data_IF_535492893160
#
_entry.id   IF_535492893160
#
_cell.length_a   1.000
_cell.length_b   1.000
_cell.length_c   1.000
_cell.angle_alpha   90.00
_cell.angle_beta   90.00
_cell.angle_gamma   90.00
#
_symmetry.space_group_name_H-M   'P 1'
#
loop_
_entity.id
_entity.type
_entity.pdbx_description
1 polymer ?
#
# COMPACT_ATOMS: atom_id res chain seq x y z
N UNK A 1 -5.33 -14.16 -6.86
CA UNK A 1 -4.19 -13.65 -7.74
C UNK A 1 -3.49 -14.26 -7.03
N UNK A 2 -2.90 -13.39 -5.97
CA UNK A 2 -1.86 -14.05 -4.61
C UNK A 2 -2.54 -14.26 -3.62
N UNK A 3 -1.71 -15.12 -3.10
CA UNK A 3 -2.37 -15.47 -1.45
C UNK A 3 -0.97 -14.85 -0.50
N UNK A 4 0.04 -14.45 -0.55
CA UNK A 4 1.05 -13.76 0.01
C UNK A 4 1.23 -12.33 -0.30
N UNK A 5 0.90 -11.74 -0.94
CA UNK A 5 0.91 -10.37 -1.01
C UNK A 5 0.34 -9.50 0.04
N UNK A 6 0.96 -8.85 0.58
CA UNK A 6 0.04 -7.72 1.83
C UNK A 6 -0.86 -6.78 1.13
N UNK A 7 -2.07 -6.88 0.86
CA UNK A 7 -2.95 -5.87 0.41
C UNK A 7 -3.16 -4.50 1.22
N UNK A 8 -3.45 -3.36 0.68
CA UNK A 8 -3.46 -2.24 1.47
C UNK A 8 -5.48 -2.01 1.24
N UNK A 9 -5.53 -0.94 2.38
CA UNK A 9 -7.09 -0.73 2.11
C UNK A 9 -7.16 0.79 1.56
N UNK A 10 -7.81 1.61 1.27
CA UNK A 10 -8.46 2.93 0.51
C UNK A 10 -7.90 3.39 2.20
N UNK A 11 -7.16 4.74 2.33
CA UNK A 11 -7.01 5.48 2.98
C UNK A 11 -8.74 5.90 4.24
N UNK A 12 -8.56 5.23 4.90
CA UNK A 12 -9.84 5.44 5.99
C UNK A 12 -9.29 6.87 6.99
N UNK A 13 -10.23 7.62 6.96
CA UNK A 13 -10.05 9.03 8.04
C UNK A 13 -10.57 8.24 9.43
N UNK A 14 -9.94 8.54 10.32
CA UNK A 14 -10.01 7.97 11.73
C UNK A 14 -11.05 8.52 12.38
N UNK A 15 -11.75 9.49 11.64
CA UNK A 15 -13.62 10.49 12.23
C UNK A 15 -14.15 9.73 11.76
N UNK A 16 -14.28 9.00 10.45
CA UNK A 16 -15.03 8.03 9.97
C UNK A 16 -15.37 6.81 10.85
N UNK A 17 -14.22 6.44 11.74
CA UNK A 17 -14.20 5.02 12.38
C UNK A 17 -15.01 5.20 13.76
N UNK A 18 -14.68 6.54 14.45
CA UNK A 18 -14.50 6.51 15.63
C UNK A 18 -15.94 7.46 15.99
N UNK A 19 -17.03 8.05 14.98
CA UNK A 19 -17.99 8.41 14.51
C UNK A 19 -19.24 8.56 13.92
N UNK A 20 -18.75 7.58 12.72
CA UNK A 20 -19.78 6.79 11.55
C UNK A 20 -19.56 5.35 11.53
N UNK A 21 -20.03 4.67 11.32
CA UNK A 21 -20.68 3.25 10.75
C UNK A 21 -19.17 2.62 10.59
N UNK A 22 -18.75 2.45 11.59
CA UNK A 22 -17.43 1.74 11.45
C UNK A 22 -17.05 0.27 10.23
N UNK A 23 -18.68 -0.41 10.86
CA UNK A 23 -18.65 -2.01 9.61
C UNK A 23 -18.20 -1.34 8.32
N UNK A 24 -19.04 -0.26 8.03
CA UNK A 24 -19.18 0.23 6.32
C UNK A 24 -17.68 0.24 5.61
N UNK A 25 -17.09 0.64 6.84
CA UNK A 25 -15.64 1.22 6.76
C UNK A 25 -14.32 -0.08 6.52
N UNK A 26 -14.39 -0.63 7.76
CA UNK A 26 -13.42 -1.26 8.28
C UNK A 26 -14.17 -3.01 7.73
N UNK A 27 -15.32 -3.43 6.82
CA UNK A 27 -15.52 -4.81 6.56
C UNK A 27 -14.71 -4.53 5.00
N UNK A 28 -13.96 -6.26 4.93
CA UNK A 28 -13.60 -7.03 3.87
C UNK A 28 -14.15 -8.29 3.80
N UNK A 29 -13.50 -9.43 3.20
CA UNK A 29 -13.50 -10.56 2.79
C UNK A 29 -12.17 -11.12 2.86
N UNK A 30 -12.85 -11.94 3.92
CA UNK A 30 -11.57 -13.36 4.21
C UNK A 30 -10.57 -13.26 3.38
N UNK A 31 -10.54 -13.64 2.53
CA UNK A 31 -10.42 -13.90 1.37
C UNK A 31 -8.91 -13.08 0.90
N UNK A 32 -9.02 -11.94 1.25
CA UNK A 32 -7.97 -10.79 1.36
C UNK A 32 -6.59 -10.68 1.99
N UNK A 33 -6.94 -11.50 3.07
CA UNK A 33 -5.74 -11.65 3.66
C UNK A 33 -4.30 -12.26 3.16
N UNK A 34 -3.00 -11.64 3.11
CA UNK A 34 -2.95 -10.76 4.51
C UNK A 34 -3.69 -9.36 4.07
N UNK A 35 -3.99 -8.46 5.11
CA UNK A 35 -5.10 -6.93 4.56
C UNK A 35 -4.11 -5.87 5.95
N UNK A 36 -3.89 -4.96 5.30
CA UNK A 36 -3.48 -3.95 5.96
C UNK A 36 -4.71 -3.13 5.86
N UNK A 37 -4.82 -2.13 6.99
CA UNK A 37 -5.91 -0.94 7.10
C UNK A 37 -5.02 0.08 7.13
N UNK A 38 -5.08 1.25 6.32
CA UNK A 38 -4.55 2.45 6.18
C UNK A 38 -5.17 3.30 7.06
N UNK A 39 -4.95 4.03 7.74
CA UNK A 39 -5.70 4.64 8.59
C UNK A 39 -5.01 6.81 7.91
N UNK A 40 -6.08 7.58 8.18
CA UNK A 40 -5.58 8.98 7.86
C UNK A 40 -6.23 9.77 9.05
N UNK A 41 -4.91 10.82 9.83
CA UNK A 41 -5.50 11.25 10.91
C UNK A 41 -4.21 11.71 11.36
N UNK A 42 -4.35 12.97 12.55
CA UNK A 42 -3.63 13.24 13.66
C UNK A 42 -3.35 13.23 14.96
N UNK A 43 -4.80 12.81 15.46
CA UNK A 43 -5.07 12.85 16.70
C UNK A 43 -4.74 11.19 17.09
N UNK A 44 -4.28 11.65 17.96
CA UNK A 44 -3.42 10.27 18.74
C UNK A 44 -4.49 9.20 19.14
N UNK A 45 -5.39 9.91 20.43
CA UNK A 45 -6.31 9.35 20.79
C UNK A 45 -7.38 8.40 20.11
N UNK A 46 -8.25 9.21 19.14
CA UNK A 46 -9.00 8.69 17.79
C UNK A 46 -7.74 7.51 17.10
N UNK A 47 -6.79 7.89 16.67
CA UNK A 47 -5.92 6.77 15.83
C UNK A 47 -5.78 5.59 16.59
N UNK A 48 -5.35 5.42 17.79
CA UNK A 48 -4.98 4.93 18.94
C UNK A 48 -6.70 3.81 18.63
N UNK A 49 -7.91 4.34 19.23
CA UNK A 49 -9.16 3.79 18.91
C UNK A 49 -9.68 3.25 17.55
N UNK A 50 -9.12 3.65 16.78
CA UNK A 50 -9.16 2.93 15.14
C UNK A 50 -8.38 2.04 14.71
N UNK A 51 -7.31 1.94 15.36
CA UNK A 51 -6.04 1.23 15.15
C UNK A 51 -6.32 -0.35 15.95
N UNK A 52 -6.59 -0.26 17.05
CA UNK A 52 -7.68 -1.10 18.29
C UNK A 52 -8.91 -1.86 17.21
N UNK A 53 -10.18 -0.62 16.78
CA UNK A 53 -10.89 -1.29 16.14
C UNK A 53 -9.95 -2.25 14.93
N UNK A 54 -9.05 -1.58 14.10
CA UNK A 54 -8.51 -2.37 13.29
C UNK A 54 -7.98 -4.11 12.98
N UNK A 55 -7.44 -3.96 14.14
CA UNK A 55 -6.86 -5.44 15.28
C UNK A 55 -8.39 -5.84 15.51
N UNK A 56 -9.26 -5.59 16.03
CA UNK A 56 -10.47 -6.26 16.25
C UNK A 56 -11.30 -6.79 15.51
N UNK A 57 -11.14 -6.27 13.79
CA UNK A 57 -11.50 -6.65 12.24
C UNK A 57 -10.93 -7.79 12.24
N UNK A 58 -9.47 -7.97 12.15
CA UNK A 58 -8.91 -9.13 12.13
C UNK A 58 -7.80 -8.41 11.31
N UNK A 59 -7.38 -7.44 10.84
CA UNK A 59 -6.30 -6.95 10.35
C UNK A 59 -4.97 -6.95 10.29
N UNK A 60 -4.13 -7.51 9.55
CA UNK A 60 -2.90 -7.95 9.81
C UNK A 60 -1.70 -7.02 10.05
N UNK A 61 -2.02 -5.60 9.65
CA UNK A 61 -1.14 -4.05 9.71
C UNK A 61 -2.19 -3.02 9.85
N UNK A 62 -1.49 -2.14 10.89
CA UNK A 62 -1.92 -1.17 10.82
C UNK A 62 -1.26 -0.03 10.30
N UNK A 63 -1.86 1.10 8.94
CA UNK A 63 -0.81 2.21 8.48
C UNK A 63 -1.58 3.13 8.93
N UNK A 64 -0.44 4.08 8.96
CA UNK A 64 -0.37 5.64 9.30
C UNK A 64 0.07 6.37 7.64
N UNK A 65 -0.85 6.86 7.42
CA UNK A 65 -0.76 7.72 6.03
C UNK A 65 0.26 9.16 6.25
N UNK A 66 1.05 8.91 6.24
CA UNK A 66 1.92 10.59 6.23
C UNK A 66 2.37 10.97 4.72
N UNK A 67 1.70 10.37 3.41
CA UNK A 67 1.94 10.99 1.91
C UNK A 67 1.12 11.68 1.64
N UNK A 68 -0.21 11.61 1.77
CA UNK A 68 -1.06 12.04 1.07
C UNK A 68 -1.26 13.80 0.65
N UNK A 69 -0.81 14.21 -0.48
CA UNK A 69 -0.95 15.66 -0.48
C UNK A 69 -1.97 16.66 -0.72
N UNK A 70 -3.49 15.63 -0.95
CA UNK A 70 -4.63 16.25 -0.92
C UNK A 70 -5.66 17.37 -0.54
N UNK A 71 -5.39 18.40 -1.22
CA UNK A 71 -6.15 19.42 -0.01
C UNK A 71 -6.95 19.40 0.95
N UNK A 72 -8.07 18.34 0.52
CA UNK A 72 -9.06 18.12 1.90
C UNK A 72 -8.19 17.41 3.07
N UNK A 73 -7.21 16.29 2.85
CA UNK A 73 -6.09 15.93 3.72
C UNK A 73 -5.33 16.90 4.38
N UNK A 74 -5.12 17.84 3.86
CA UNK A 74 -4.56 19.06 4.03
C UNK A 74 -5.32 19.60 4.94
N UNK A 75 -6.36 19.89 4.96
CA UNK A 75 -7.15 20.93 5.48
C UNK A 75 -7.93 20.10 6.39
N UNK A 76 -7.55 18.73 6.93
CA UNK A 76 -7.68 18.14 8.49
C UNK A 76 -6.44 18.03 9.08
N UNK A 77 -5.51 18.28 8.52
CA UNK A 77 -3.87 18.35 9.19
C UNK A 77 -3.44 17.43 9.35
N UNK A 78 -3.57 16.18 8.21
CA UNK A 78 -3.30 14.65 8.47
C UNK A 78 -2.06 14.55 6.82
N UNK A 79 -1.67 13.53 6.77
CA UNK A 79 -1.28 13.49 5.00
C UNK A 79 0.16 13.85 4.97
N UNK A 80 0.46 13.94 4.18
CA UNK A 80 2.17 14.81 3.83
C UNK A 80 2.41 15.55 4.29
N UNK A 81 1.51 17.15 4.80
CA UNK A 81 2.27 18.06 5.85
C UNK A 81 2.82 17.22 7.10
N UNK A 82 1.98 16.70 7.87
CA UNK A 82 2.51 15.60 9.23
C UNK A 82 4.20 15.62 9.00
N UNK A 83 4.75 15.60 7.89
CA UNK A 83 6.07 14.94 7.60
C UNK A 83 7.05 16.62 8.40
N UNK A 84 6.14 17.37 8.27
CA UNK A 84 6.70 18.96 9.20
C UNK A 84 6.43 18.90 10.57
N UNK A 85 5.94 17.79 11.37
CA UNK A 85 5.55 17.71 12.51
C UNK A 85 5.92 16.02 13.35
N UNK A 86 7.26 15.74 12.61
CA UNK A 86 7.84 14.55 13.26
C UNK A 86 7.20 14.30 14.55
N UNK A 87 7.46 14.80 15.79
CA UNK A 87 7.12 14.71 16.85
C UNK A 87 5.65 14.14 17.17
N UNK A 88 4.72 15.18 16.54
CA UNK A 88 3.57 14.61 16.39
C UNK A 88 3.25 13.14 15.64
N UNK A 89 3.63 12.94 15.07
CA UNK A 89 3.07 11.90 14.69
C UNK A 89 3.93 10.44 15.23
N UNK A 90 5.05 10.91 15.75
CA UNK A 90 5.64 9.51 16.95
C UNK A 90 4.68 9.39 18.02
N UNK A 91 3.78 10.67 18.56
CA UNK A 91 2.48 10.46 19.54
C UNK A 91 1.61 9.62 19.11
N UNK A 92 1.17 10.13 17.50
CA UNK A 92 0.17 9.41 17.43
C UNK A 92 0.52 7.64 17.21
N UNK A 93 2.05 7.49 16.55
CA UNK A 93 2.69 5.87 16.72
C UNK A 93 2.26 5.31 17.71
N UNK A 94 3.10 5.73 18.79
CA UNK A 94 2.98 5.45 20.11
C UNK A 94 1.53 5.33 20.79
N UNK A 95 0.98 6.01 20.72
CA UNK A 95 -0.84 5.95 20.92
C UNK A 95 -1.51 4.69 20.27
N UNK A 96 -1.59 4.62 19.25
CA UNK A 96 -1.65 3.36 18.18
C UNK A 96 -0.47 1.85 18.30
N UNK A 97 -0.03 2.17 18.61
CA UNK A 97 1.24 0.70 19.19
C UNK A 97 0.46 0.56 20.58
N UNK A 98 0.51 1.39 21.77
CA UNK A 98 -0.17 1.09 23.04
C UNK A 98 -1.42 0.38 22.84
N UNK A 99 -2.11 0.78 22.06
CA UNK A 99 -3.65 -0.14 21.95
C UNK A 99 -3.60 -1.26 20.90
N UNK A 100 -2.90 -1.86 20.77
CA UNK A 100 -2.66 -2.82 19.42
C UNK A 100 -1.94 -4.02 20.30
N UNK A 101 -2.26 -5.54 20.24
CA UNK A 101 -1.53 -6.30 20.61
C UNK A 101 -0.49 -7.09 19.62
N UNK A 102 -1.14 -7.46 18.41
CA UNK A 102 -0.58 -8.34 17.49
C UNK A 102 -0.03 -7.76 16.37
N UNK A 103 -1.10 -6.37 16.00
CA UNK A 103 -0.91 -5.66 14.30
C UNK A 103 0.63 -5.39 14.80
N UNK A 104 1.24 -5.05 13.88
CA UNK A 104 2.52 -3.78 13.94
C UNK A 104 1.96 -2.55 12.97
N UNK A 105 2.21 -1.47 13.63
CA UNK A 105 1.72 -0.12 12.92
C UNK A 105 3.06 0.56 12.72
N UNK A 106 2.38 0.97 11.15
CA UNK A 106 3.69 0.93 10.49
C UNK A 106 3.46 2.15 9.56
N UNK A 107 4.26 3.21 8.98
CA UNK A 107 4.35 4.24 8.69
C UNK A 107 4.48 4.66 6.97
N UNK A 108 3.07 5.17 5.83
CA UNK A 108 3.46 5.08 4.25
C UNK A 108 3.73 6.93 4.53
N UNK A 109 4.89 7.29 3.82
CA UNK A 109 5.26 8.63 3.75
C UNK A 109 5.96 9.02 2.26
N UNK A 110 6.28 10.05 2.21
CA UNK A 110 6.92 11.23 0.75
C UNK A 110 8.49 10.92 1.60
N UNK A 111 9.60 11.36 0.40
CA UNK A 111 11.17 11.70 0.64
C UNK A 111 11.65 13.02 1.04
N UNK A 112 10.13 14.35 0.68
CA UNK A 112 10.31 15.27 1.09
C UNK A 112 9.12 15.81 0.88
N UNK A 113 8.66 17.44 0.86
CA UNK A 113 7.79 18.43 0.79
C UNK A 113 8.70 19.37 -0.14
N UNK A 114 7.10 19.67 -1.23
CA UNK A 114 7.60 20.61 -1.97
C UNK A 114 8.64 20.14 -2.68
N UNK A 115 9.82 22.05 -3.43
CA UNK A 115 10.92 21.39 -3.66
C UNK A 115 11.96 21.58 -3.07
N UNK A 116 11.79 20.82 -1.64
CA UNK A 116 12.95 20.94 -0.85
C UNK A 116 13.33 19.37 -1.06
N UNK A 117 14.76 19.67 -1.60
CA UNK A 117 15.06 17.67 -2.04
C UNK A 117 16.18 17.79 -0.86
N UNK A 118 16.04 18.24 0.36
CA UNK A 118 17.09 17.68 1.09
C UNK A 118 16.96 16.69 1.66
N UNK A 119 17.66 15.75 2.42
CA UNK A 119 17.88 14.27 2.90
C UNK A 119 17.30 14.51 4.38
N UNK A 120 17.87 15.74 4.69
CA UNK A 120 17.42 15.93 6.23
C UNK A 120 16.64 15.75 6.84
N UNK A 121 14.91 16.26 6.04
CA UNK A 121 13.83 16.19 6.57
C UNK A 121 13.46 14.62 6.49
N UNK A 122 13.58 14.10 5.88
CA UNK A 122 13.31 12.66 5.69
C UNK A 122 13.58 11.49 6.41
N UNK A 123 15.40 11.94 6.94
CA UNK A 123 16.12 11.63 7.64
C UNK A 123 15.66 11.38 9.28
N UNK A 124 15.50 12.82 9.69
CA UNK A 124 15.02 13.11 10.94
C UNK A 124 13.63 12.78 11.01
N UNK A 125 12.39 12.37 10.15
CA UNK A 125 11.34 12.28 10.04
C UNK A 125 11.57 10.44 10.52
N UNK A 126 12.21 10.17 9.35
CA UNK A 126 12.14 8.14 10.22
C UNK A 126 12.58 8.42 11.56
N UNK A 127 14.25 8.55 11.87
CA UNK A 127 14.84 8.72 12.86
C UNK A 127 13.78 9.26 14.17
N UNK A 128 13.36 10.09 14.14
CA UNK A 128 12.38 10.44 15.59
C UNK A 128 11.19 9.30 15.61
N UNK A 129 10.64 8.79 14.25
CA UNK A 129 9.72 7.79 14.75
C UNK A 129 10.48 6.62 14.50
N UNK A 130 11.56 6.04 14.37
CA UNK A 130 11.99 4.71 14.92
C UNK A 130 12.32 4.92 16.27
N UNK A 131 12.58 5.93 17.02
CA UNK A 131 12.65 6.09 18.21
C UNK A 131 11.48 6.08 19.21
N UNK A 132 10.57 6.32 18.11
CA UNK A 132 8.90 6.22 19.02
C UNK A 132 8.78 5.12 18.69
N UNK A 133 9.29 3.45 18.46
CA UNK A 133 9.21 2.38 18.37
C UNK A 133 8.69 2.18 17.19
N UNK A 134 8.51 2.84 15.74
CA UNK A 134 8.82 2.53 14.58
C UNK A 134 9.17 1.41 13.82
N UNK A 135 8.69 0.69 13.17
CA UNK A 135 9.96 -0.45 12.97
C UNK A 135 9.91 -1.08 10.89
N UNK A 136 8.79 0.33 10.37
CA UNK A 136 8.35 -0.76 9.14
C UNK A 136 7.92 0.76 8.59
N UNK A 137 8.18 1.20 7.67
CA UNK A 137 8.79 2.57 6.54
C UNK A 137 8.34 1.97 5.16
N UNK A 138 6.96 2.37 4.66
CA UNK A 138 6.71 2.48 3.36
C UNK A 138 7.02 3.77 2.64
N UNK A 139 8.40 3.95 1.80
CA UNK A 139 9.01 5.39 1.15
C UNK A 139 8.62 5.06 -0.21
N UNK A 140 7.32 6.34 -0.48
CA UNK A 140 7.13 6.48 -1.96
C UNK A 140 8.38 7.88 -1.83
N UNK A 141 9.14 7.42 -3.25
CA UNK A 141 10.17 7.61 -3.71
C UNK A 141 9.98 9.30 -4.05
N UNK A 142 8.83 9.70 -3.85
CA UNK A 142 8.71 11.54 -4.65
C UNK A 142 8.57 12.33 -3.36
N UNK A 143 8.87 12.91 -3.61
CA UNK A 143 8.27 14.62 -3.00
C UNK A 143 7.33 14.47 -3.14
N UNK A 144 6.36 15.10 -2.08
CA UNK A 144 5.21 15.56 -2.11
C UNK A 144 4.52 17.32 -2.16
N UNK A 145 4.71 17.58 -3.68
CA UNK A 145 4.28 19.12 -3.79
C UNK A 145 2.41 19.31 -2.83
N UNK A 146 2.77 20.13 -2.03
CA UNK A 146 1.36 20.28 -1.17
C UNK A 146 0.55 21.25 -2.21
N UNK A 147 1.08 22.42 -2.68
CA UNK A 147 0.43 23.14 -3.70
C UNK A 147 0.53 23.19 -5.08
N UNK A 148 -0.35 23.75 -5.39
CA UNK A 148 -0.12 23.56 -7.47
C UNK A 148 -0.10 22.31 -8.02
N UNK A 149 -0.17 21.05 -7.35
CA UNK A 149 -0.32 20.16 -7.85
C UNK A 149 -1.71 19.54 -7.36
N UNK A 150 -2.46 18.69 -8.27
CA UNK A 150 -3.30 17.71 -7.81
C UNK A 150 -3.38 16.13 -7.19
N UNK A 151 -3.40 15.43 -6.39
CA UNK A 151 -2.94 14.24 -5.82
C UNK A 151 -2.35 13.54 -7.20
N UNK A 152 -2.64 13.44 -8.45
CA UNK A 152 -2.60 12.95 -9.63
C UNK A 152 -1.57 13.00 -10.30
N UNK A 153 -1.14 14.05 -10.28
CA UNK A 153 0.02 14.96 -10.80
C UNK A 153 1.45 14.43 -9.90
N UNK A 154 0.78 15.25 -8.45
CA UNK A 154 2.03 14.71 -7.52
C UNK A 154 2.72 13.05 -7.27
N UNK A 155 1.48 12.54 -8.26
CA UNK A 155 2.43 10.61 -8.18
C UNK A 155 3.19 10.57 -9.43
N UNK A 156 3.06 11.45 -10.42
CA UNK A 156 3.66 11.82 -12.10
C UNK A 156 4.96 12.82 -11.90
N UNK A 157 4.42 14.28 -11.43
CA UNK A 157 5.24 15.59 -11.73
C UNK A 157 6.60 15.18 -11.11
N UNK A 158 6.79 15.13 -9.95
CA UNK A 158 8.13 15.22 -8.85
C UNK A 158 8.61 14.07 -9.13
N UNK A 159 9.98 14.33 -9.30
CA UNK A 159 10.50 13.44 -9.86
C UNK A 159 10.99 11.91 -9.12
N UNK A 160 11.24 10.52 -9.30
CA UNK A 160 11.52 9.79 -8.67
C UNK A 160 12.70 9.79 -8.45
N UNK A 161 13.17 9.47 -6.73
CA UNK A 161 14.44 9.87 -5.92
C UNK A 161 14.64 8.35 -5.42
N UNK A 162 15.22 7.05 -6.14
CA UNK A 162 14.91 6.10 -5.10
C UNK A 162 16.67 5.87 -4.16
N UNK A 163 17.19 6.57 -4.39
CA UNK A 163 18.45 6.47 -4.02
C UNK A 163 18.56 7.40 -3.17
N UNK A 164 17.24 7.98 -2.50
CA UNK A 164 17.01 8.53 -0.90
C UNK A 164 16.06 7.79 -0.41
N UNK A 165 15.25 6.51 -0.91
CA UNK A 165 14.69 5.15 -0.14
C UNK A 165 16.11 4.15 0.55
N UNK A 166 16.96 4.18 -0.53
CA UNK A 166 18.55 3.32 -0.60
C UNK A 166 19.30 4.00 0.62
N UNK A 167 19.19 5.03 0.85
CA UNK A 167 19.81 5.63 1.65
C UNK A 167 19.60 6.26 2.88
N UNK A 168 17.67 5.78 2.82
CA UNK A 168 17.35 5.35 4.26
C UNK A 168 17.60 3.90 4.79
N UNK A 169 17.29 3.12 3.95
CA UNK A 169 17.58 1.80 4.19
C UNK A 169 19.54 1.65 4.85
N UNK A 170 20.51 2.35 4.20
CA UNK A 170 21.49 2.00 4.49
C UNK A 170 21.61 3.09 6.25
N UNK A 171 21.24 3.91 6.38
CA UNK A 171 21.86 4.69 7.68
C UNK A 171 20.42 4.14 8.78
N UNK A 172 19.66 3.16 8.68
CA UNK A 172 18.92 2.57 9.36
C UNK A 172 18.62 1.36 8.82
N UNK A 173 19.41 0.07 9.22
CA UNK A 173 19.95 -1.05 8.75
C UNK A 173 18.78 -1.81 9.39
N UNK A 174 18.60 -1.29 11.00
CA UNK A 174 17.36 -2.56 11.65
C UNK A 174 15.93 -2.09 10.88
N UNK A 175 15.37 -1.05 10.42
CA UNK A 175 14.32 -0.81 10.14
C UNK A 175 13.93 -2.03 8.95
N UNK A 176 12.80 -1.86 8.97
CA UNK A 176 11.77 -2.76 7.50
C UNK A 176 11.34 -1.50 6.73
N UNK A 177 12.61 -1.60 5.24
CA UNK A 177 11.86 -0.58 4.25
C UNK A 177 11.47 -0.94 2.91
N UNK A 178 10.58 -0.62 3.16
CA UNK A 178 9.09 -1.09 1.59
C UNK A 178 9.82 0.29 0.46
N UNK A 179 9.99 0.29 -0.83
CA UNK A 179 10.12 1.14 -1.46
C UNK A 179 8.49 1.37 -2.35
N UNK A 180 8.00 2.24 -2.85
CA UNK A 180 6.88 2.78 -3.25
C UNK A 180 7.28 4.03 -4.67
N UNK A 181 6.39 3.76 -5.76
CA UNK A 181 6.27 4.69 -6.64
C UNK A 181 7.22 4.36 -7.90
N UNK A 182 6.59 4.53 -8.83
CA UNK A 182 6.88 4.21 -10.25
C UNK A 182 6.90 2.54 -10.83
N UNK A 183 7.03 1.86 -9.88
CA UNK A 183 7.31 0.09 -10.47
C UNK A 183 5.96 -0.02 -10.46
N UNK A 184 6.26 -0.87 -12.07
CA UNK A 184 5.64 -1.13 -12.69
C UNK A 184 5.55 -2.70 -13.30
N UNK A 185 6.80 -3.38 -12.95
CA UNK A 185 7.04 -4.57 -13.82
C UNK A 185 7.54 -5.85 -12.22
N UNK A 186 7.95 -6.98 -12.49
CA UNK A 186 8.38 -8.09 -11.44
C UNK A 186 9.51 -7.47 -11.54
N UNK A 187 10.30 -6.83 -13.13
CA UNK A 187 11.71 -6.66 -12.98
C UNK A 187 11.78 -5.31 -12.53
N UNK A 188 11.09 -4.86 -12.33
CA UNK A 188 11.90 -3.97 -11.46
C UNK A 188 11.62 -4.02 -10.14
N UNK A 189 10.37 -4.78 -9.22
CA UNK A 189 10.65 -5.23 -7.79
C UNK A 189 11.82 -6.03 -7.82
N UNK A 190 12.17 -6.73 -8.44
CA UNK A 190 13.58 -7.46 -8.36
C UNK A 190 14.67 -6.53 -8.17
N UNK A 191 14.75 -5.69 -9.21
CA UNK A 191 15.90 -4.88 -9.05
C UNK A 191 16.06 -3.88 -7.53
N UNK A 192 15.01 -3.77 -7.16
CA UNK A 192 14.87 -2.68 -6.08
C UNK A 192 15.17 -4.02 -4.63
N UNK A 193 14.71 -4.95 -4.66
CA UNK A 193 15.37 -5.76 -3.44
C UNK A 193 16.53 -6.00 -3.45
N UNK A 194 17.64 -5.57 -3.88
CA UNK A 194 19.03 -5.26 -3.74
C UNK A 194 19.09 -4.34 -2.98
N UNK A 195 18.09 -3.49 -2.46
CA UNK A 195 18.70 -1.97 -2.08
C UNK A 195 17.59 -1.78 -0.60
N UNK A 196 16.45 -2.57 -0.86
CA UNK A 196 15.53 -2.29 0.65
C UNK A 196 14.86 -3.54 0.65
N UNK A 197 14.03 -3.89 1.49
CA UNK A 197 13.34 -5.54 2.28
C UNK A 197 12.45 -5.41 1.42
N UNK A 198 11.19 -4.75 1.25
CA UNK A 198 10.29 -4.85 0.18
C UNK A 198 10.12 -3.82 -0.86
N UNK A 199 9.11 -3.87 -1.89
CA UNK A 199 8.42 -3.07 -2.63
C UNK A 199 6.80 -2.88 -2.51
N UNK A 200 6.15 -1.81 -2.46
CA UNK A 200 4.81 -1.47 -2.95
C UNK A 200 4.59 -1.31 -3.99
N UNK A 201 3.77 -1.73 -4.77
CA UNK A 201 3.15 -1.62 -6.52
C UNK A 201 1.92 -1.21 -6.20
N UNK A 202 1.46 -0.24 -6.67
CA UNK A 202 0.03 0.80 -6.39
C UNK A 202 -0.35 0.52 -7.88
N UNK A 203 -0.13 1.54 -8.87
CA UNK A 203 -0.74 2.35 -10.18
C UNK A 203 -0.93 0.81 -11.05
N UNK A 204 0.24 0.36 -10.78
CA UNK A 204 0.48 -0.89 -12.17
C UNK A 204 -0.40 -1.99 -11.88
N UNK A 205 -0.99 -2.37 -10.43
CA UNK A 205 -1.34 -3.73 -9.97
C UNK A 205 -2.60 -3.65 -10.52
N UNK A 206 -3.35 -2.16 -10.19
CA UNK A 206 -4.38 -1.61 -10.26
C UNK A 206 -5.24 -1.75 -11.79
N UNK A 207 -3.99 -1.59 -12.82
CA UNK A 207 -4.24 -1.19 -13.87
C UNK A 207 -3.96 -2.33 -15.04
N UNK A 208 -3.51 -3.59 -14.42
CA UNK A 208 -2.92 -4.67 -14.86
C UNK A 208 -2.35 -6.00 -13.83
N UNK A 209 -3.81 -6.12 -12.81
CA UNK A 209 -4.26 -7.08 -11.53
C UNK A 209 -3.11 -8.53 -12.42
N UNK A 210 -3.64 -8.89 -13.35
CA UNK A 210 -2.66 -10.45 -13.96
C UNK A 210 -1.04 -10.46 -13.48
N UNK A 211 -0.74 -9.41 -13.20
CA UNK A 211 1.17 -9.50 -12.77
C UNK A 211 0.72 -10.12 -11.80
N UNK A 212 0.08 -9.86 -10.55
CA UNK A 212 0.41 -10.52 -9.06
C UNK A 212 0.24 -11.84 -9.20
N UNK A 213 -0.24 -12.76 -11.01
CA UNK A 213 -0.18 -14.29 -10.25
C UNK A 213 1.08 -14.61 -10.71
N UNK A 214 2.05 -14.19 -10.64
CA UNK A 214 3.43 -14.46 -11.07
C UNK A 214 4.03 -13.89 -9.12
N UNK A 215 3.26 -13.79 -8.35
CA UNK A 215 4.08 -12.65 -7.41
C UNK A 215 4.44 -14.15 -6.53
N UNK A 216 3.57 -14.72 -6.12
CA UNK A 216 3.62 -15.81 -4.87
C UNK A 216 5.02 -16.35 -5.50
N UNK A 217 4.94 -17.59 -6.78
CA UNK A 217 6.55 -17.74 -6.90
C UNK A 217 7.40 -16.87 -7.28
N UNK A 218 7.56 -15.72 -7.32
CA UNK A 218 8.78 -14.47 -6.63
C UNK A 218 8.77 -14.66 -5.82
N UNK A 219 8.34 -14.57 -4.68
CA UNK A 219 8.21 -14.72 -3.30
C UNK A 219 9.09 -15.69 -3.15
N UNK A 220 8.48 -17.11 -3.23
CA UNK A 220 9.01 -18.26 -2.80
C UNK A 220 10.43 -17.92 -3.06
N UNK A 221 10.64 -18.26 -4.49
CA UNK A 221 12.44 -18.10 -5.54
C UNK A 221 12.96 -17.00 -4.64
N UNK A 222 12.59 -16.20 -3.74
CA UNK A 222 13.54 -15.16 -2.84
C UNK A 222 13.32 -15.59 -2.06
N UNK A 223 12.73 -16.17 -1.30
CA UNK A 223 13.07 -16.68 0.12
C UNK A 223 13.75 -17.91 0.03
N UNK A 224 14.13 -18.63 -0.95
CA UNK A 224 14.75 -20.07 -1.10
C UNK A 224 15.98 -19.51 -1.52
N UNK A 225 16.34 -18.82 -2.16
CA UNK A 225 17.48 -17.91 -2.29
C UNK A 225 18.44 -17.03 -1.20
N UNK A 226 17.58 -16.29 -0.58
CA UNK A 226 17.84 -15.29 0.24
C UNK A 226 18.52 -15.87 1.56
N UNK A 227 18.01 -17.41 1.99
CA UNK A 227 17.87 -17.95 2.74
C UNK A 227 19.77 -17.87 3.56
N UNK A 228 19.56 -16.89 5.00
CA UNK A 228 20.69 -16.63 5.25
C UNK A 228 21.49 -15.74 4.78
N UNK A 229 21.19 -14.78 4.19
CA UNK A 229 21.84 -13.73 3.59
C UNK A 229 20.81 -12.02 3.73
N UNK A 230 22.02 -11.17 3.73
CA UNK A 230 22.00 -9.57 4.26
C UNK A 230 21.92 -9.03 3.10
N UNK A 231 21.44 -7.76 3.00
CA UNK A 231 21.55 -6.81 2.56
C UNK A 231 23.16 -6.02 2.51
N UNK A 232 23.62 -5.58 1.42
CA UNK A 232 23.73 -5.53 0.30
C UNK A 232 24.12 -7.49 -0.01
N UNK A 233 24.35 -8.06 -1.15
CA UNK A 233 24.70 -9.16 -1.30
C UNK A 233 23.51 -10.56 -2.14
N UNK A 234 22.55 -10.14 -1.46
CA UNK A 234 21.52 -10.72 -1.70
C UNK A 234 21.12 -11.27 -3.59
N UNK A 235 21.03 -12.92 -3.19
CA UNK A 235 21.29 -13.19 -5.05
C UNK A 235 19.68 -12.99 -5.06
N UNK A 236 19.50 -12.68 -6.33
CA UNK A 236 17.90 -12.36 -6.48
C UNK A 236 17.26 -13.54 -7.58
N UNK A 237 16.08 -13.50 -7.15
CA UNK A 237 15.39 -14.85 -7.92
C UNK A 237 15.29 -14.00 -9.39
N UNK A 238 15.50 -15.18 -10.40
CA UNK A 238 15.09 -14.87 -11.97
C UNK A 238 13.79 -14.64 -11.76
N UNK A 239 13.49 -13.62 -12.77
CA UNK A 239 11.48 -13.81 -12.82
C UNK A 239 11.23 -14.43 -13.50
N UNK A 240 9.77 -15.40 -13.19
CA UNK A 240 9.78 -16.15 -13.99
C UNK A 240 9.03 -15.73 -15.10
N UNK A 241 9.43 -16.18 -16.53
CA UNK A 241 9.23 -16.05 -17.35
C UNK A 241 7.90 -16.97 -17.30
N UNK A 242 6.28 -16.21 -18.42
CA UNK A 242 4.91 -16.01 -18.06
C UNK A 242 4.91 -17.55 -17.67
N UNK A 243 5.10 -18.32 -16.31
CA UNK A 243 4.85 -19.82 -15.86
C UNK A 243 3.51 -20.02 -15.90
N UNK A 244 3.22 -20.89 -16.31
CA UNK A 244 1.74 -21.37 -15.72
C UNK A 244 1.55 -21.34 -14.70
N UNK A 245 0.79 -19.77 -14.77
CA UNK A 245 -0.34 -19.58 -13.60
C UNK A 245 -0.66 -20.53 -12.97
N UNK A 246 -1.13 -21.41 -11.78
CA UNK A 246 -2.10 -22.43 -11.12
C UNK A 246 -3.34 -22.20 -11.35
N UNK A 247 -3.83 -20.71 -12.29
CA UNK A 247 -4.95 -20.31 -12.52
C UNK A 247 -5.19 -19.45 -13.40
N UNK A 248 -6.51 -19.92 -14.38
CA UNK A 248 -6.82 -19.01 -15.33
C UNK A 248 -7.33 -17.82 -15.16
N UNK A 249 -6.93 -16.75 -15.98
CA UNK A 249 -7.98 -15.69 -16.35
C UNK A 249 -9.55 -16.26 -16.33
N UNK A 250 -9.85 -17.05 -16.93
CA UNK A 250 -11.56 -17.33 -16.47
C UNK A 250 -11.51 -17.84 -15.35
N UNK A 251 -10.78 -18.91 -14.67
CA UNK A 251 -11.40 -19.04 -13.12
C UNK A 251 -11.31 -17.94 -12.23
N UNK A 252 -10.26 -17.00 -12.20
CA UNK A 252 -10.45 -15.53 -11.91
C UNK A 252 -11.94 -14.77 -11.91
N UNK A 253 -12.53 -14.94 -13.02
CA UNK A 253 -13.59 -14.27 -13.69
C UNK A 253 -14.78 -14.58 -13.33
N UNK A 254 -14.73 -16.50 -13.19
CA UNK A 254 -15.86 -16.90 -12.51
C UNK A 254 -16.00 -17.11 -10.99
N UNK A 255 -15.11 -17.05 -10.55
CA UNK A 255 -15.06 -16.62 -9.09
C UNK A 255 -15.35 -15.40 -8.49
N UNK A 256 -14.79 -14.19 -9.26
CA UNK A 256 -15.38 -12.68 -8.66
C UNK A 256 -16.73 -12.95 -9.37
N UNK A 257 -17.43 -13.40 -10.63
CA UNK A 257 -19.03 -13.47 -10.61
C UNK A 257 -19.78 -13.96 -8.89
N UNK A 258 -19.21 -15.11 -8.74
CA UNK A 258 -19.40 -15.67 -7.66
C UNK A 258 -19.42 -14.74 -6.32
N UNK A 259 -18.83 -14.33 -6.31
CA UNK A 259 -18.52 -12.95 -5.31
C UNK A 259 -19.56 -11.93 -5.29
N UNK A 260 -19.69 -11.73 -6.40
CA UNK A 260 -20.58 -10.10 -6.81
C UNK A 260 -21.91 -10.50 -6.54
N UNK A 261 -22.17 -12.02 -6.63
CA UNK A 261 -23.65 -12.34 -6.85
C UNK A 261 -24.18 -12.32 -4.79
N UNK A 262 -22.84 -13.23 -4.34
CA UNK A 262 -22.74 -13.42 -2.64
C UNK A 262 -23.10 -12.14 -2.23
N UNK A 263 -22.39 -10.91 -2.63
CA UNK A 263 -22.19 -9.64 -1.91
C UNK A 263 -23.49 -9.07 -2.30
N UNK A 264 -23.75 -9.39 -3.31
CA UNK A 264 -25.08 -8.40 -3.70
C UNK A 264 -26.58 -8.77 -2.77
N UNK A 265 -26.41 -10.62 -2.77
CA UNK A 265 -27.22 -11.00 -1.88
C UNK A 265 -26.99 -10.39 -0.22
N UNK A 266 -26.10 -10.81 0.51
CA UNK A 266 -25.88 -10.89 1.88
C UNK A 266 -25.68 -9.15 2.25
N UNK A 267 -25.11 -8.07 1.03
CA UNK A 267 -24.64 -7.02 1.72
C UNK A 267 -25.45 -6.11 0.94
N UNK A 268 -26.46 -6.17 -0.04
CA UNK A 268 -26.69 -5.38 -1.28
C UNK A 268 -25.78 -4.24 -2.19
N UNK A 269 -24.19 -4.98 -2.13
CA UNK A 269 -23.27 -4.15 -2.73
C UNK A 269 -23.65 -4.49 -4.08
N UNK A 270 -23.58 -3.40 -4.82
CA UNK A 270 -23.42 -3.55 -6.31
C UNK A 270 -22.72 -3.74 -7.00
N UNK A 271 -22.45 -4.61 -8.21
CA UNK A 271 -21.35 -5.64 -8.64
C UNK A 271 -20.28 -4.45 -9.13
N UNK A 272 -20.71 -3.09 -10.06
CA UNK A 272 -20.02 -2.60 -10.25
C UNK A 272 -19.17 -1.51 -9.96
N UNK A 273 -19.37 -1.90 -8.21
CA UNK A 273 -18.29 -1.90 -7.56
C UNK A 273 -17.19 -2.47 -6.90
N UNK A 274 -17.72 -3.48 -7.30
CA UNK A 274 -16.48 -4.81 -7.47
C UNK A 274 -15.42 -4.57 -8.76
N UNK A 275 -16.72 -4.81 -9.55
CA UNK A 275 -15.94 -4.98 -11.00
C UNK A 275 -14.83 -4.16 -11.34
N UNK A 276 -14.59 -2.87 -10.75
CA UNK A 276 -13.49 -2.19 -11.13
C UNK A 276 -12.03 -2.57 -10.81
N UNK A 277 -11.80 -3.59 -9.74
CA UNK A 277 -10.51 -4.09 -9.84
C UNK A 277 -9.93 -5.07 -10.69
N UNK A 278 -11.53 -5.41 -11.85
CA UNK A 278 -11.34 -6.87 -12.49
C UNK A 278 -10.50 -5.86 -14.09
N UNK A 279 -11.56 -4.51 -14.37
CA UNK A 279 -11.37 -3.56 -15.77
C UNK A 279 -9.82 -4.12 -16.57
N UNK A 280 -8.89 -4.35 -15.41
CA UNK A 280 -7.33 -4.32 -16.11
C UNK A 280 -6.99 -5.88 -16.27
N UNK A 281 -8.06 -6.97 -15.87
CA UNK A 281 -7.69 -8.20 -15.92
C UNK A 281 -7.12 -8.57 -17.31
N UNK A 282 -7.68 -8.17 -18.32
CA UNK A 282 -7.59 -8.38 -19.92
C UNK A 282 -6.41 -7.91 -20.42
N UNK A 283 -5.48 -6.86 -19.93
CA UNK A 283 -4.57 -5.36 -20.25
C UNK A 283 -3.72 -6.65 -20.97
N UNK A 284 -3.87 -5.78 -22.66
CA UNK A 284 -2.76 -6.26 -23.20
C UNK A 284 -3.36 -7.42 -24.08
N UNK A 285 -3.96 -8.43 -24.03
CA UNK A 285 -4.53 -9.15 -24.90
C UNK A 285 -5.51 -8.75 -25.84
N UNK A 286 -6.05 -9.65 -26.90
CA UNK A 286 -7.05 -9.36 -28.19
C UNK A 286 -9.00 -9.10 -27.36
N UNK A 287 -9.16 -8.41 -27.52
CA UNK A 287 -10.69 -7.70 -27.42
C UNK A 287 -10.83 -7.48 -25.30
N UNK A 288 -9.74 -6.61 -25.33
CA UNK A 288 -9.62 -6.37 -23.49
C UNK A 288 -10.04 -5.01 -24.15
N UNK A 289 -10.58 -4.31 -25.22
CA UNK A 289 -11.44 -3.18 -24.83
C UNK A 289 -13.12 -3.66 -25.12
N UNK A 290 -13.52 -4.21 -25.72
CA UNK A 290 -14.95 -5.01 -25.61
C UNK A 290 -15.23 -5.25 -24.07
N UNK A 291 -13.80 -6.11 -23.26
CA UNK A 291 -14.65 -6.37 -21.84
C UNK A 291 -14.37 -5.55 -20.77
N UNK A 292 -13.64 -4.79 -21.08
CA UNK A 292 -13.74 -3.03 -20.03
C UNK A 292 -15.01 -2.28 -20.58
N UNK A 293 -15.27 -2.45 -21.61
CA UNK A 293 -17.08 -2.17 -22.45
C UNK A 293 -18.10 -2.88 -21.30
N UNK A 294 -18.24 -4.43 -21.41
CA UNK A 294 -18.74 -4.80 -20.90
C UNK A 294 -18.81 -4.95 -19.12
N UNK A 295 -17.93 -4.92 -19.14
CA UNK A 295 -17.31 -4.68 -17.47
C UNK A 295 -17.89 -3.62 -16.65
N UNK A 296 -17.82 -2.15 -17.42
CA UNK A 296 -18.06 -0.64 -17.57
C UNK A 296 -19.48 -0.20 -17.11
N UNK A 297 -20.31 -1.14 -18.16
CA UNK A 297 -21.84 -0.62 -18.39
C UNK A 297 -22.55 -1.11 -17.43
N UNK A 298 -23.14 0.25 -16.52
CA UNK A 298 -24.11 -0.13 -15.23
C UNK A 298 -25.36 -0.42 -15.58
N UNK A 299 -25.43 -0.55 -17.18
CA UNK A 299 -27.15 -1.08 -17.54
C UNK A 299 -27.07 -2.16 -17.91
N UNK A 300 -26.39 -3.03 -17.51
CA UNK A 300 -26.39 -4.76 -17.46
C UNK A 300 -26.77 -5.30 -15.66
#
# INVERSE_FOLDING_TARGET
>A
LSRQVLLYTEMINMGAICRGAAESHLRYNGEEHPVALQLGGSDPAMLAHSARMGEQWGYDEVNLNCGCPSDRVQRGAFGACLMREPQRVAECIKAMQDAVQHVPVTVKHRIGLDQDESYGLVRDFVGTLAEAGCRHFIVHARNAWLQGLSPHENRNVPPLRYGVAYRIKRDFPALHITLNGGVASSEDIVGHWQHVDAVMVGRAAWHTPWMLAQWDALMDADRQQSEGQTLPGRILPAVPKETQAAISREIVEEQMVQYMEREAVQHATPWPTIARCMLGLRHGLRGARRWRQVWSDHRL
#
